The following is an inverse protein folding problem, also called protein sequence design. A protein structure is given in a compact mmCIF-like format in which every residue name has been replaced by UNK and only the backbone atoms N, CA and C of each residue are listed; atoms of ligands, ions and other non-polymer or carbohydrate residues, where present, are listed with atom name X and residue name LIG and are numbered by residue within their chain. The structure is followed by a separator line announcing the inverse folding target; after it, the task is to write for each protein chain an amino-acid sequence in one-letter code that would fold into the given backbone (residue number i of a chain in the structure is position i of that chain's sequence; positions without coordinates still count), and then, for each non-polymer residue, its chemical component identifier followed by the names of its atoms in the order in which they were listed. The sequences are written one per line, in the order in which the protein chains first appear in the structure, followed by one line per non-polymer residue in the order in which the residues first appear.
data_IF_557095532949
#
_entry.id   IF_557095532949
#
_cell.length_a   1.000
_cell.length_b   1.000
_cell.length_c   1.000
_cell.angle_alpha   90.00
_cell.angle_beta   90.00
_cell.angle_gamma   90.00
#
_symmetry.space_group_name_H-M   'P 1'
#
loop_
_entity.id
_entity.type
_entity.pdbx_description
1 polymer ?
#
# COMPACT_ATOMS: atom_id res chain seq x y z
N UNK A 1 -40.61 25.66 -51.58
CA UNK A 1 -39.49 26.86 -50.33
C UNK A 1 -40.35 26.24 -49.08
N UNK A 2 -41.23 25.65 -48.43
CA UNK A 2 -41.81 24.74 -47.86
C UNK A 2 -40.66 23.63 -47.10
N UNK A 3 -40.43 22.87 -47.74
CA UNK A 3 -40.06 21.65 -47.76
C UNK A 3 -38.24 21.88 -47.24
N UNK A 4 -37.72 22.79 -48.18
CA UNK A 4 -36.46 23.40 -47.90
C UNK A 4 -35.90 23.78 -46.84
N UNK A 5 -37.48 24.45 -45.78
CA UNK A 5 -36.95 24.96 -44.58
C UNK A 5 -36.78 24.06 -43.32
N UNK A 6 -37.88 23.04 -43.93
CA UNK A 6 -38.17 21.98 -43.25
C UNK A 6 -36.67 21.18 -42.99
N UNK A 7 -35.93 20.51 -43.96
CA UNK A 7 -34.56 19.91 -44.49
C UNK A 7 -33.48 20.15 -43.87
N UNK A 8 -33.21 21.68 -43.66
CA UNK A 8 -32.14 22.77 -42.91
C UNK A 8 -32.61 21.93 -41.72
N UNK A 9 -33.91 22.69 -40.98
CA UNK A 9 -34.78 22.64 -39.52
C UNK A 9 -34.05 21.31 -38.72
N UNK A 10 -34.27 20.35 -39.52
CA UNK A 10 -33.45 18.92 -39.56
C UNK A 10 -32.30 18.62 -39.40
N UNK A 11 -31.38 18.99 -40.33
CA UNK A 11 -30.32 19.31 -40.74
C UNK A 11 -29.42 19.76 -39.20
N UNK A 12 -29.55 20.95 -39.27
CA UNK A 12 -29.53 21.95 -37.57
C UNK A 12 -29.48 21.01 -36.42
N UNK A 13 -30.94 20.17 -36.18
CA UNK A 13 -30.93 19.65 -35.08
C UNK A 13 -30.42 18.47 -34.93
N UNK A 14 -29.92 17.95 -35.84
CA UNK A 14 -28.91 16.58 -36.39
C UNK A 14 -27.57 16.88 -35.86
N UNK A 15 -26.88 18.54 -36.20
CA UNK A 15 -25.61 18.76 -36.13
C UNK A 15 -25.50 19.16 -34.56
N UNK A 16 -26.62 19.43 -33.62
CA UNK A 16 -26.71 19.66 -32.69
C UNK A 16 -26.63 18.42 -31.72
N UNK A 17 -27.45 17.39 -31.71
CA UNK A 17 -27.23 16.36 -31.28
C UNK A 17 -25.81 15.48 -31.24
N UNK A 18 -24.90 15.45 -32.58
CA UNK A 18 -23.64 15.02 -32.58
C UNK A 18 -22.63 15.85 -32.31
N UNK A 19 -23.14 17.56 -31.81
CA UNK A 19 -21.84 17.90 -31.08
C UNK A 19 -22.05 18.09 -29.55
N UNK A 20 -22.92 17.26 -28.93
CA UNK A 20 -23.11 17.49 -27.31
C UNK A 20 -22.77 16.46 -27.53
N UNK A 21 -22.06 15.23 -27.91
CA UNK A 21 -21.46 14.10 -27.07
C UNK A 21 -20.28 14.70 -26.33
N UNK A 22 -20.71 14.77 -25.14
CA UNK A 22 -19.45 14.95 -23.87
C UNK A 22 -18.74 13.22 -24.14
N UNK A 23 -17.85 13.57 -24.68
CA UNK A 23 -16.77 12.22 -24.64
C UNK A 23 -16.15 11.93 -23.27
N UNK A 24 -16.60 11.11 -22.59
CA UNK A 24 -16.05 10.82 -21.16
C UNK A 24 -14.80 9.86 -21.40
N UNK A 25 -14.10 10.68 -20.68
CA UNK A 25 -12.59 10.26 -20.74
C UNK A 25 -12.32 9.56 -19.57
N UNK A 26 -12.05 7.82 -19.32
CA UNK A 26 -12.04 8.07 -17.98
C UNK A 26 -11.13 9.06 -17.31
N UNK A 27 -10.89 9.35 -16.03
CA UNK A 27 -9.31 10.02 -15.13
C UNK A 27 -8.78 9.13 -14.88
N UNK A 28 -7.51 9.79 -14.41
CA UNK A 28 -6.71 8.98 -13.71
C UNK A 28 -7.47 8.40 -12.57
N UNK A 29 -7.82 8.58 -11.75
CA UNK A 29 -8.30 8.46 -10.45
C UNK A 29 -9.36 7.27 -10.79
N UNK A 30 -10.13 7.16 -11.83
CA UNK A 30 -11.36 6.36 -12.65
C UNK A 30 -10.47 5.18 -12.99
N UNK A 31 -9.19 5.43 -13.72
CA UNK A 31 -8.50 4.01 -14.24
C UNK A 31 -7.92 3.41 -12.57
N UNK A 32 -7.19 4.04 -11.61
CA UNK A 32 -6.76 3.65 -10.83
C UNK A 32 -7.95 2.56 -9.83
N UNK A 33 -8.76 3.33 -9.44
CA UNK A 33 -10.05 2.89 -8.90
C UNK A 33 -10.16 1.58 -9.64
N UNK A 34 -10.28 1.10 -11.11
CA UNK A 34 -10.33 -0.18 -11.65
C UNK A 34 -8.93 -0.98 -11.76
N UNK A 35 -7.98 -0.59 -11.62
CA UNK A 35 -6.76 -0.89 -11.29
C UNK A 35 -7.22 -1.90 -10.13
N UNK A 36 -7.79 -0.96 -8.74
CA UNK A 36 -7.90 -1.58 -7.05
C UNK A 36 -8.72 -2.85 -7.34
N UNK A 37 -10.03 -2.30 -8.26
CA UNK A 37 -10.80 -3.37 -8.49
C UNK A 37 -10.03 -5.03 -8.59
N UNK A 38 -9.18 -4.85 -10.22
CA UNK A 38 -8.29 -5.97 -10.75
C UNK A 38 -7.80 -6.71 -9.44
N UNK A 39 -6.77 -5.72 -8.23
CA UNK A 39 -6.14 -6.01 -7.77
C UNK A 39 -6.47 -6.93 -6.62
N UNK A 40 -8.08 -6.59 -6.58
CA UNK A 40 -8.66 -6.96 -5.13
C UNK A 40 -9.13 -8.57 -5.63
N UNK A 41 -9.67 -8.74 -7.70
CA UNK A 41 -9.86 -10.09 -7.90
C UNK A 41 -8.66 -11.15 -8.38
N UNK A 42 -7.44 -10.52 -7.98
CA UNK A 42 -6.30 -11.35 -8.46
C UNK A 42 -5.76 -11.08 -9.74
N UNK A 43 -6.36 -10.25 -10.64
CA UNK A 43 -6.34 -10.11 -11.88
C UNK A 43 -4.92 -8.77 -12.03
N UNK A 44 -3.73 -9.31 -11.60
CA UNK A 44 -2.57 -8.46 -11.28
C UNK A 44 -1.49 -7.68 -12.81
N UNK A 45 -2.01 -9.11 -13.88
CA UNK A 45 -1.41 -7.86 -15.07
C UNK A 45 -2.07 -7.06 -15.52
N UNK A 46 -3.95 -7.16 -15.38
CA UNK A 46 -4.46 -6.14 -15.50
C UNK A 46 -4.80 -4.94 -15.01
N UNK A 47 -4.34 -5.26 -13.74
CA UNK A 47 -4.17 -4.32 -12.70
C UNK A 47 -3.28 -3.39 -13.01
N UNK A 48 -1.93 -4.25 -13.55
CA UNK A 48 -0.78 -3.36 -14.01
C UNK A 48 -1.26 -2.43 -14.73
N UNK A 49 -1.97 -2.99 -15.73
CA UNK A 49 -2.23 -1.80 -17.34
C UNK A 49 -3.21 -0.82 -17.24
N UNK A 50 -4.16 -0.68 -15.80
CA UNK A 50 -4.77 0.13 -15.45
C UNK A 50 -4.09 1.15 -14.64
N UNK A 51 -3.11 0.90 -13.67
CA UNK A 51 -2.34 1.59 -12.85
C UNK A 51 -1.27 2.81 -13.66
N UNK A 52 -0.72 1.42 -14.76
CA UNK A 52 0.25 2.74 -15.42
C UNK A 52 -0.30 3.58 -16.69
N UNK A 53 -2.15 3.43 -17.29
CA UNK A 53 -2.94 4.56 -17.96
C UNK A 53 -3.10 5.17 -16.90
N UNK A 54 -3.60 5.12 -15.38
CA UNK A 54 -3.52 5.97 -14.69
C UNK A 54 -2.64 7.03 -14.66
N UNK A 55 -1.11 6.71 -14.47
CA UNK A 55 -0.20 7.42 -14.38
C UNK A 55 0.48 8.30 -15.22
N UNK A 56 -0.19 7.61 -16.97
CA UNK A 56 0.17 8.57 -18.34
C UNK A 56 -1.18 9.20 -18.14
N UNK A 57 -1.70 9.41 -17.61
CA UNK A 57 -2.94 10.27 -17.84
C UNK A 57 -2.55 11.53 -16.88
N UNK A 58 -2.24 10.85 -15.67
CA UNK A 58 -1.50 12.07 -14.49
C UNK A 58 -0.35 11.95 -14.17
N UNK A 59 0.97 12.18 -14.30
CA UNK A 59 2.11 11.79 -13.79
C UNK A 59 2.74 12.39 -12.32
N UNK A 60 1.78 12.93 -11.55
CA UNK A 60 2.08 13.28 -10.29
C UNK A 60 0.74 12.72 -9.56
N UNK A 61 -0.08 11.78 -10.31
CA UNK A 61 -1.34 10.91 -9.25
C UNK A 61 -0.79 9.89 -8.78
N UNK A 62 -0.55 9.94 -7.17
CA UNK A 62 -0.08 9.37 -5.90
C UNK A 62 -0.90 8.01 -5.99
N UNK A 63 -1.04 7.96 -6.00
CA UNK A 63 -2.31 6.48 -6.06
C UNK A 63 -1.95 5.53 -7.03
N UNK A 64 -2.14 5.53 -8.27
CA UNK A 64 -1.54 5.13 -9.58
C UNK A 64 0.38 4.36 -8.88
N UNK A 65 0.81 5.13 -8.62
CA UNK A 65 1.99 4.78 -8.41
C UNK A 65 2.24 3.48 -6.77
N UNK A 66 0.82 3.78 -6.00
CA UNK A 66 0.84 2.84 -4.81
C UNK A 66 0.21 1.59 -6.13
N UNK A 67 -0.88 1.86 -6.02
CA UNK A 67 -1.31 0.51 -6.98
C UNK A 67 -0.23 -0.18 -7.66
N UNK A 68 0.65 0.68 -8.60
CA UNK A 68 1.54 0.03 -8.98
C UNK A 68 2.69 -1.03 -8.48
N UNK A 69 2.98 -0.12 -7.39
CA UNK A 69 3.90 -0.53 -6.49
C UNK A 69 3.17 -2.14 -6.25
N UNK A 70 2.03 -2.02 -5.28
CA UNK A 70 1.72 -3.52 -4.86
C UNK A 70 1.11 -4.57 -5.85
N UNK A 71 1.06 -4.02 -6.91
CA UNK A 71 0.74 -4.79 -8.16
C UNK A 71 2.07 -5.40 -8.22
N UNK A 72 3.01 -4.74 -8.38
CA UNK A 72 4.47 -5.93 -8.98
C UNK A 72 5.00 -6.52 -7.57
N UNK A 73 4.73 -6.07 -6.35
CA UNK A 73 4.57 -7.18 -4.58
C UNK A 73 4.11 -8.52 -5.16
N UNK A 74 2.90 -8.49 -5.81
CA UNK A 74 1.88 -9.69 -5.67
C UNK A 74 2.67 -10.60 -7.19
N UNK A 75 3.21 -9.49 -8.54
CA UNK A 75 4.05 -10.38 -9.51
C UNK A 75 5.51 -10.65 -9.03
N UNK A 76 5.59 -10.36 -7.73
CA UNK A 76 7.30 -10.66 -7.28
C UNK A 76 8.32 -10.01 -7.77
N UNK A 77 7.51 -8.84 -8.77
CA UNK A 77 8.64 -7.79 -9.00
C UNK A 77 9.36 -6.88 -7.89
N UNK A 78 10.46 -7.31 -7.00
CA UNK A 78 10.18 -6.27 -5.68
C UNK A 78 10.76 -4.71 -6.38
N UNK A 79 11.77 -5.59 -6.92
CA UNK A 79 12.56 -3.77 -7.67
C UNK A 79 11.86 -2.98 -8.10
N UNK A 80 11.05 -3.46 -8.96
CA UNK A 80 10.17 -2.53 -9.67
C UNK A 80 8.74 -2.08 -8.64
N UNK A 81 8.34 -2.84 -7.80
CA UNK A 81 8.00 -2.33 -6.42
C UNK A 81 8.57 -0.96 -6.29
N UNK A 82 9.39 -1.51 -5.21
CA UNK A 82 10.14 -0.16 -4.73
C UNK A 82 10.21 0.69 -5.63
N UNK A 83 10.48 1.10 -6.60
CA UNK A 83 10.70 1.99 -7.71
C UNK A 83 9.57 2.80 -7.78
N UNK A 84 8.21 1.97 -7.67
CA UNK A 84 7.28 2.61 -8.16
C UNK A 84 6.52 3.61 -6.21
N UNK A 85 6.45 2.59 -5.43
CA UNK A 85 6.53 2.91 -4.12
C UNK A 85 7.38 4.17 -4.11
N UNK A 86 8.68 4.61 -4.30
CA UNK A 86 9.50 5.77 -3.95
C UNK A 86 9.17 6.36 -5.03
N UNK A 87 8.66 6.50 -6.20
CA UNK A 87 8.55 6.88 -6.99
C UNK A 87 6.93 7.65 -6.64
N UNK A 88 6.06 6.99 -6.18
CA UNK A 88 4.70 8.16 -5.42
C UNK A 88 4.97 8.80 -4.33
N UNK A 89 6.02 8.26 -3.24
CA UNK A 89 6.69 9.07 -2.13
C UNK A 89 6.87 10.51 -2.88
N UNK A 90 7.20 10.98 -4.24
CA UNK A 90 7.53 11.99 -4.48
C UNK A 90 6.80 12.91 -5.13
N UNK A 91 5.62 12.26 -5.23
CA UNK A 91 4.26 12.98 -5.66
C UNK A 91 3.26 13.80 -4.42
N UNK A 92 3.34 15.17 -5.01
CA UNK A 92 1.90 16.02 -4.79
C UNK A 92 0.72 14.66 -4.24
N UNK A 93 0.64 15.14 -2.72
CA UNK A 93 -0.65 14.43 -2.10
C UNK A 93 -1.62 15.28 -2.63
N UNK A 94 -2.48 14.43 -2.72
CA UNK A 94 -3.66 14.84 -3.06
C UNK A 94 -4.54 15.11 -1.92
N UNK A 95 -5.13 16.13 -1.82
CA UNK A 95 -5.45 17.41 -0.16
C UNK A 95 -6.92 16.24 0.18
N UNK A 96 -7.25 15.63 -0.65
CA UNK A 96 -8.51 14.96 -0.31
C UNK A 96 -8.26 13.28 0.13
N UNK A 97 -6.98 12.67 0.40
CA UNK A 97 -6.24 11.42 0.51
C UNK A 97 -5.02 11.75 1.06
N UNK A 98 -4.58 12.94 1.80
CA UNK A 98 -3.47 12.87 2.37
C UNK A 98 -2.52 11.90 2.89
N UNK A 99 -3.12 11.12 3.73
CA UNK A 99 -2.74 10.24 4.86
C UNK A 99 -2.67 8.61 4.44
N UNK A 100 -3.86 8.26 3.96
CA UNK A 100 -4.34 6.83 3.23
C UNK A 100 -2.99 6.39 2.66
N UNK A 101 -3.16 7.17 1.29
CA UNK A 101 -1.71 6.32 0.19
C UNK A 101 -0.14 6.62 0.82
N UNK A 102 0.33 7.83 1.59
CA UNK A 102 1.42 7.84 1.42
C UNK A 102 1.61 6.39 2.94
N UNK A 103 0.55 6.27 3.62
CA UNK A 103 0.66 4.85 4.61
C UNK A 103 0.82 3.01 3.91
N UNK A 104 -0.16 3.88 3.05
CA UNK A 104 0.15 2.18 1.93
C UNK A 104 1.65 1.75 1.00
N UNK A 105 2.11 3.18 0.80
CA UNK A 105 3.55 3.03 0.35
C UNK A 105 4.33 3.11 1.25
N UNK A 106 4.34 3.33 2.56
CA UNK A 106 5.44 2.97 3.68
C UNK A 106 5.28 2.03 3.56
N UNK A 107 4.17 1.41 3.93
CA UNK A 107 4.08 -0.78 4.28
C UNK A 107 4.62 -1.31 2.72
N UNK A 108 4.22 -0.84 2.33
CA UNK A 108 4.93 -1.66 0.58
C UNK A 108 5.89 -1.35 0.26
N UNK A 109 6.79 -0.46 0.47
CA UNK A 109 8.40 -0.03 0.63
C UNK A 109 9.11 -1.07 1.78
N UNK A 110 8.34 -0.96 3.12
CA UNK A 110 8.67 -1.91 4.22
C UNK A 110 9.04 -3.44 3.94
N UNK A 111 7.68 -4.04 3.38
CA UNK A 111 7.70 -5.41 2.91
C UNK A 111 8.38 -5.83 1.69
N UNK A 112 8.11 -4.88 0.86
CA UNK A 112 9.23 -4.85 -0.33
C UNK A 112 10.69 -4.97 -0.24
N UNK A 113 11.11 -4.30 0.48
CA UNK A 113 12.86 -4.16 1.12
C UNK A 113 13.38 -4.87 1.99
N UNK A 114 12.22 -5.87 3.24
CA UNK A 114 12.54 -6.97 4.46
C UNK A 114 12.57 -7.96 3.06
N UNK A 115 12.15 -8.02 2.00
CA UNK A 115 11.91 -9.55 1.12
C UNK A 115 12.85 -9.18 0.01
N UNK A 116 13.13 -8.32 -0.17
CA UNK A 116 14.86 -8.10 -0.72
C UNK A 116 16.38 -8.23 0.27
N UNK A 117 15.96 -8.23 1.52
CA UNK A 117 17.24 -8.40 2.37
C UNK A 117 17.67 -7.00 2.54
N UNK A 118 16.95 -5.98 2.35
CA UNK A 118 17.82 -5.21 2.64
C UNK A 118 16.84 -4.33 3.67
N UNK A 119 17.23 -5.26 4.95
CA UNK A 119 16.63 -4.79 6.47
C UNK A 119 16.81 -3.09 6.78
N UNK A 120 18.08 -2.30 6.22
CA UNK A 120 18.15 -0.76 6.58
C UNK A 120 16.85 -0.19 6.27
N UNK A 121 16.87 -0.06 4.74
CA UNK A 121 15.63 0.54 4.35
C UNK A 121 13.96 0.15 4.88
N UNK A 122 14.37 -1.69 5.01
CA UNK A 122 12.59 -1.97 5.33
C UNK A 122 12.39 -1.19 7.24
N UNK A 123 13.44 -1.06 7.82
CA UNK A 123 13.29 -0.15 9.43
C UNK A 123 13.00 1.17 8.98
N UNK A 124 13.65 1.59 7.96
CA UNK A 124 13.87 3.15 7.86
C UNK A 124 11.77 3.68 7.20
N UNK A 125 11.65 3.00 6.31
CA UNK A 125 10.06 3.02 6.22
C UNK A 125 8.94 2.26 7.18
N UNK A 126 9.38 1.24 7.41
CA UNK A 126 8.58 0.79 8.21
C UNK A 126 8.33 1.53 9.71
N UNK A 127 9.81 1.94 10.79
CA UNK A 127 9.53 3.43 11.21
C UNK A 127 8.61 4.72 11.29
N UNK A 128 9.05 5.54 9.82
CA UNK A 128 8.14 5.90 9.40
C UNK A 128 6.69 5.93 9.40
N UNK A 129 6.49 4.75 8.71
CA UNK A 129 4.82 4.94 9.46
C UNK A 129 4.51 4.60 10.46
N UNK A 130 4.88 3.76 11.37
CA UNK A 130 4.66 3.40 12.99
C UNK A 130 4.39 4.69 13.42
N UNK A 131 5.37 5.46 13.04
CA UNK A 131 5.38 7.39 13.62
C UNK A 131 4.50 8.26 13.01
N UNK A 132 3.97 8.06 12.15
CA UNK A 132 2.84 8.76 11.52
C UNK A 132 1.55 7.84 12.15
N UNK A 133 1.20 6.72 11.97
CA UNK A 133 0.23 6.22 12.73
C UNK A 133 0.31 6.59 14.43
N UNK A 134 1.32 6.58 15.09
CA UNK A 134 1.17 7.30 16.35
C UNK A 134 0.92 8.33 16.93
N UNK A 135 1.28 9.18 15.62
CA UNK A 135 1.01 10.32 15.31
C UNK A 135 -0.69 11.19 15.55
N UNK A 136 -1.65 10.04 14.69
CA UNK A 136 -2.65 10.24 14.72
C UNK A 136 -3.51 10.10 15.70
N UNK A 137 -4.06 11.18 16.53
CA UNK A 137 -5.10 11.21 17.72
C UNK A 137 -5.67 10.25 17.60
N UNK A 138 -6.20 9.55 16.59
CA UNK A 138 -8.08 8.59 16.68
C UNK A 138 -7.47 6.86 16.28
N UNK A 139 -6.67 6.34 15.89
CA UNK A 139 -5.88 5.80 15.32
C UNK A 139 -4.71 4.99 15.19
N UNK A 140 -4.28 4.11 16.32
CA UNK A 140 -3.40 3.86 16.48
C UNK A 140 -2.74 2.56 15.60
N UNK A 141 -3.39 2.25 14.27
CA UNK A 141 -3.78 1.37 13.13
C UNK A 141 -4.05 2.05 12.34
N UNK A 142 -3.03 0.40 11.35
CA UNK A 142 -3.45 1.18 9.58
C UNK A 142 -3.75 -0.58 9.11
N UNK A 143 -4.85 -0.53 8.50
CA UNK A 143 -4.87 -2.07 7.67
C UNK A 143 -5.00 -1.39 6.32
N UNK A 144 -4.45 -2.10 5.56
CA UNK A 144 -4.29 -1.77 3.96
C UNK A 144 -6.11 -2.03 3.43
N UNK A 145 -6.21 -0.57 2.48
CA UNK A 145 -8.05 -1.04 2.43
C UNK A 145 -8.24 -2.02 1.20
N UNK A 146 -7.17 -2.17 0.37
CA UNK A 146 -7.32 -3.49 -0.63
C UNK A 146 -7.19 -5.04 -0.77
N UNK A 147 -6.84 -5.15 0.92
CA UNK A 147 -6.30 -6.39 1.18
C UNK A 147 -6.33 -6.47 2.79
N UNK A 148 -7.74 -6.26 3.61
CA UNK A 148 -7.86 -6.67 5.09
C UNK A 148 -6.80 -7.40 5.94
N UNK A 149 -6.40 -8.42 4.88
CA UNK A 149 -5.40 -9.07 6.14
C UNK A 149 -3.95 -8.65 6.29
N UNK A 150 -3.93 -7.56 5.29
CA UNK A 150 -2.54 -7.03 5.65
C UNK A 150 -2.64 -5.52 6.67
N UNK A 151 -1.77 -6.11 7.61
CA UNK A 151 -2.44 -4.82 8.43
C UNK A 151 -1.00 -4.51 9.07
N UNK A 152 -0.78 -3.17 10.23
CA UNK A 152 0.09 -3.10 10.88
C UNK A 152 0.71 -3.77 11.65
N UNK A 153 -0.01 -5.21 12.31
CA UNK A 153 1.04 -6.03 12.82
C UNK A 153 1.64 -6.73 11.88
N UNK A 154 1.98 -6.79 11.04
CA UNK A 154 2.55 -7.29 9.66
C UNK A 154 3.33 -6.18 9.41
N UNK A 155 3.06 -5.24 9.54
CA UNK A 155 4.76 -4.21 9.86
C UNK A 155 5.60 -4.87 11.12
N UNK A 156 4.80 -4.50 12.03
CA UNK A 156 5.64 -5.04 13.31
C UNK A 156 6.30 -6.26 12.93
N UNK A 157 5.90 -7.19 12.74
CA UNK A 157 6.63 -8.46 12.89
C UNK A 157 7.50 -8.47 11.29
N UNK A 158 7.56 -7.78 10.25
CA UNK A 158 8.68 -7.11 9.48
C UNK A 158 9.76 -6.71 9.88
N UNK A 159 9.51 -5.71 10.94
CA UNK A 159 10.05 -4.75 11.64
C UNK A 159 10.99 -5.58 12.63
N UNK A 160 10.53 -6.69 13.52
CA UNK A 160 10.95 -7.28 14.80
C UNK A 160 12.26 -8.43 13.75
N UNK A 161 11.93 -8.92 12.48
CA UNK A 161 12.72 -9.50 12.12
C UNK A 161 13.88 -8.76 10.98
N UNK A 162 13.14 -6.94 10.88
CA UNK A 162 14.92 -6.73 9.95
C UNK A 162 15.44 -5.99 11.15
N UNK A 163 14.83 -5.93 12.36
CA UNK A 163 16.15 -5.31 13.90
C UNK A 163 16.85 -6.18 14.25
N UNK A 164 16.22 -7.92 14.27
CA UNK A 164 16.87 -9.31 14.67
C UNK A 164 17.86 -9.27 13.32
N UNK A 165 18.08 -8.72 11.75
CA UNK A 165 19.36 -9.16 11.15
C UNK A 165 19.74 -8.17 11.34
N UNK A 166 19.62 -6.86 11.86
CA UNK A 166 20.43 -6.15 11.79
C UNK A 166 20.89 -6.15 13.33
N UNK A 167 20.66 -6.59 13.71
CA UNK A 167 21.65 -7.30 15.73
C UNK A 167 20.71 -6.12 16.73
N UNK A 168 19.87 -5.86 16.46
CA UNK A 168 19.05 -4.78 17.24
C UNK A 168 18.20 -5.54 17.79
N UNK A 169 18.57 -6.31 18.43
CA UNK A 169 17.74 -7.51 19.32
C UNK A 169 16.74 -6.83 20.40
N UNK A 170 17.09 -5.29 21.04
CA UNK A 170 16.66 -4.40 21.51
C UNK A 170 15.01 -4.07 20.83
N UNK A 171 15.07 -3.54 19.87
CA UNK A 171 14.12 -2.87 18.94
C UNK A 171 13.48 -4.49 18.61
N UNK A 172 13.67 -5.42 18.05
CA UNK A 172 13.30 -6.55 17.40
C UNK A 172 12.01 -6.83 18.34
N UNK A 173 12.64 -6.95 20.10
CA UNK A 173 11.92 -7.50 20.75
C UNK A 173 10.42 -6.48 21.79
N UNK A 174 11.17 -5.09 21.38
CA UNK A 174 10.23 -3.98 21.42
C UNK A 174 8.70 -4.04 20.25
N UNK A 175 9.13 -4.83 18.62
CA UNK A 175 8.09 -4.99 18.13
C UNK A 175 7.29 -6.33 18.33
N UNK A 176 8.21 -7.25 18.71
CA UNK A 176 7.12 -8.46 18.89
C UNK A 176 6.43 -8.49 20.42
N UNK A 177 6.89 -7.65 21.40
CA UNK A 177 6.02 -7.26 22.52
C UNK A 177 4.71 -6.23 22.08
N UNK A 178 4.44 -5.39 20.98
CA UNK A 178 3.74 -4.80 20.76
C UNK A 178 2.45 -5.83 20.14
N UNK A 179 2.99 -6.56 19.07
CA UNK A 179 2.31 -7.52 18.95
C UNK A 179 1.78 -8.24 19.36
N UNK A 180 1.94 -8.95 20.34
CA UNK A 180 2.30 -9.73 21.62
C UNK A 180 0.82 -9.05 22.39
N UNK A 181 1.10 -7.55 22.69
CA UNK A 181 0.25 -7.20 23.56
C UNK A 181 -1.08 -6.50 23.13
N UNK A 182 -0.98 -6.46 21.40
CA UNK A 182 -2.39 -6.08 20.58
C UNK A 182 -3.16 -7.81 20.77
N UNK A 183 -2.47 -8.67 20.37
CA UNK A 183 -3.25 -9.97 20.55
C UNK A 183 -3.40 -10.23 21.58
N UNK A 184 -3.41 -9.95 22.86
CA UNK A 184 -3.72 -10.00 23.86
C UNK A 184 -3.36 -9.61 24.79
N UNK A 185 -3.89 -8.11 25.42
CA UNK A 185 -4.22 -7.47 26.35
C UNK A 185 -3.74 -7.70 27.66
N UNK A 186 -4.19 -8.78 28.54
CA UNK A 186 -4.38 -9.64 29.26
C UNK A 186 -2.90 -10.28 29.62
N UNK A 187 -2.32 -10.25 28.94
CA UNK A 187 -1.21 -11.00 28.91
C UNK A 187 -0.22 -10.30 29.37
N UNK A 188 0.85 -11.28 30.40
CA UNK A 188 1.65 -10.24 31.21
C UNK A 188 2.96 -10.08 29.70
N UNK A 189 3.96 -8.82 30.13
CA UNK A 189 4.77 -8.75 29.15
C UNK A 189 5.34 -9.89 28.68
N UNK A 190 6.02 -10.69 27.85
CA UNK A 190 6.96 -11.34 27.11
C UNK A 190 8.19 -10.99 27.62
N UNK A 191 9.20 -11.81 28.10
CA UNK A 191 10.50 -11.15 29.16
C UNK A 191 11.78 -12.28 28.30
N UNK A 192 12.41 -11.58 27.72
CA UNK A 192 13.55 -12.87 26.89
C UNK A 192 14.66 -11.65 27.76
N UNK A 193 15.85 -12.32 27.46
CA UNK A 193 17.06 -11.95 27.52
C UNK A 193 17.90 -11.55 26.66
N UNK A 194 17.63 -11.03 25.78
CA UNK A 194 18.54 -10.44 24.37
C UNK A 194 20.09 -10.26 24.41
N UNK A 195 20.55 -10.43 25.83
CA UNK A 195 22.03 -10.45 26.03
C UNK A 195 22.96 -11.63 25.83
N UNK A 196 21.54 -12.74 25.93
CA UNK A 196 22.64 -14.79 25.59
C UNK A 196 21.65 -15.18 24.14
N UNK A 197 22.79 -15.46 23.75
CA UNK A 197 22.54 -16.64 22.96
C UNK A 197 20.75 -17.16 22.97
N UNK A 198 20.96 -18.18 24.36
CA UNK A 198 19.49 -18.55 24.18
C UNK A 198 18.51 -18.00 24.17
N UNK A 199 18.31 -16.46 24.58
CA UNK A 199 17.47 -15.14 24.50
C UNK A 199 17.31 -14.65 22.88
N UNK A 200 18.26 -14.65 22.61
CA UNK A 200 17.99 -14.47 20.81
C UNK A 200 17.58 -15.19 20.09
N UNK A 201 17.68 -16.79 20.47
CA UNK A 201 16.81 -18.11 19.78
C UNK A 201 15.78 -17.72 20.04
N UNK A 202 15.73 -17.12 21.38
CA UNK A 202 13.88 -17.37 22.00
C UNK A 202 13.20 -16.37 21.25
N UNK A 203 13.99 -15.27 20.93
CA UNK A 203 12.99 -14.04 20.22
C UNK A 203 12.60 -14.62 18.48
N UNK A 204 14.09 -15.13 18.19
CA UNK A 204 13.87 -15.65 16.89
C UNK A 204 12.61 -16.51 16.40
N UNK A 205 12.81 -17.37 17.23
CA UNK A 205 11.70 -18.58 17.08
C UNK A 205 10.20 -17.75 17.73
N UNK A 206 10.11 -16.58 18.22
CA UNK A 206 8.78 -15.91 18.57
C UNK A 206 8.42 -15.54 17.09
N UNK A 207 9.45 -14.34 16.63
CA UNK A 207 9.25 -14.11 15.24
C UNK A 207 9.11 -14.78 14.39
N UNK A 208 9.30 -15.58 14.16
CA UNK A 208 8.82 -17.07 12.97
C UNK A 208 7.44 -17.18 13.60
N UNK A 209 7.05 -17.48 15.08
CA UNK A 209 5.71 -18.43 15.47
C UNK A 209 4.72 -16.98 14.82
N UNK A 210 4.98 -15.59 15.07
CA UNK A 210 4.32 -14.60 14.76
C UNK A 210 4.27 -14.80 13.79
N UNK A 211 4.85 -14.33 12.59
CA UNK A 211 4.59 -14.55 10.92
C UNK A 211 3.47 -15.96 10.69
N UNK A 212 3.79 -16.88 11.25
CA UNK A 212 3.08 -17.86 10.39
C UNK A 212 1.69 -17.53 11.21
N UNK A 213 1.82 -17.77 12.12
CA UNK A 213 0.32 -16.74 13.10
C UNK A 213 -0.81 -16.19 12.31
N UNK A 214 0.39 -14.67 12.15
CA UNK A 214 -0.02 -13.58 10.94
C UNK A 214 -0.92 -14.21 9.83
N UNK A 215 0.05 -14.93 9.38
CA UNK A 215 -0.73 -15.94 7.44
C UNK A 215 -1.70 -16.32 7.96
N UNK A 216 -2.12 -17.20 8.67
CA UNK A 216 -2.89 -17.69 8.80
C UNK A 216 -4.14 -17.36 9.47
N UNK A 217 -4.19 -16.11 10.15
CA UNK A 217 -5.33 -15.35 10.49
C UNK A 217 -5.99 -14.41 9.50
#
# INVERSE_FOLDING_TARGET
MKHSRLLLSIFFLLLIFVACRKQWNATEEDMANYGWILYEEGEYLESYEWFSNSIREDLDYQDGYNGLGWTYGKLVDLDSAVQAFEKGLTKPQNPRMVDIVAHDILAGLTFAHSALKNDSSAVHYGDSLIWLIEQNDGEKTWVFPHDSTTNYLDVHVTLALSYYALSDFTESLGHVQKIKTALNPASPPWLVNTNTIVGRNQLAAEIEYLQNYLQDS
#
